data_IF_826982846805
#
_entry.id   IF_826982846805
#
_cell.length_a   1.000
_cell.length_b   1.000
_cell.length_c   1.000
_cell.angle_alpha   90.00
_cell.angle_beta   90.00
_cell.angle_gamma   90.00
#
_symmetry.space_group_name_H-M   'P 1'
#
loop_
_entity.id
_entity.type
_entity.pdbx_description
1 polymer ?
#
# COMPACT_ATOMS: atom_id res chain seq x y z
N UNK A 1 -0.88 -2.30 20.84
CA UNK A 1 -0.67 -2.51 18.98
C UNK A 1 -0.03 -1.46 18.27
N UNK A 2 0.66 -1.41 17.09
CA UNK A 2 1.41 -0.68 16.56
C UNK A 2 0.53 0.24 15.60
N UNK A 3 0.91 0.74 15.39
CA UNK A 3 -0.20 2.08 14.64
C UNK A 3 0.46 1.63 13.09
N UNK A 4 -0.54 1.69 12.56
CA UNK A 4 -0.24 1.60 10.70
C UNK A 4 -0.01 2.76 10.60
N UNK A 5 1.37 2.93 9.59
CA UNK A 5 1.37 4.42 9.05
C UNK A 5 1.43 4.46 7.61
N UNK A 6 0.44 5.40 7.40
CA UNK A 6 0.05 5.89 5.62
C UNK A 6 0.71 5.45 5.00
N UNK A 7 0.66 4.99 3.38
CA UNK A 7 1.86 5.31 2.51
C UNK A 7 2.68 6.03 1.66
N UNK A 8 1.65 7.53 1.89
CA UNK A 8 2.22 8.86 2.23
C UNK A 8 3.02 8.96 3.28
N UNK A 9 2.93 8.44 4.27
CA UNK A 9 3.96 9.11 5.71
C UNK A 9 4.85 8.13 5.60
N UNK A 10 4.89 6.62 4.84
CA UNK A 10 6.10 5.93 4.34
C UNK A 10 7.32 6.46 3.40
N UNK A 11 6.31 7.12 2.72
CA UNK A 11 7.19 7.69 1.21
C UNK A 11 8.03 8.77 1.70
N UNK A 12 7.01 9.57 2.71
CA UNK A 12 8.13 10.52 3.29
C UNK A 12 9.12 10.41 3.96
N UNK A 13 9.07 9.03 5.32
CA UNK A 13 10.22 8.83 5.67
C UNK A 13 11.38 7.89 4.63
N UNK A 14 10.98 7.47 3.73
CA UNK A 14 11.67 6.86 3.14
C UNK A 14 12.34 7.77 1.51
N UNK A 15 11.88 9.26 1.53
CA UNK A 15 11.80 10.09 0.87
C UNK A 15 12.34 9.96 -0.47
N UNK A 16 11.24 8.88 -1.16
CA UNK A 16 10.77 8.44 -2.45
C UNK A 16 9.72 7.90 -2.71
N UNK A 17 9.79 7.47 -3.95
CA UNK A 17 8.24 6.96 -4.09
C UNK A 17 8.05 5.30 -3.88
N UNK A 18 7.17 5.34 -3.32
CA UNK A 18 6.63 4.23 -2.69
C UNK A 18 5.85 3.07 -3.79
N UNK A 19 6.27 1.74 -3.71
CA UNK A 19 5.50 0.99 -4.80
C UNK A 19 4.38 0.21 -3.23
N UNK A 20 2.84 0.08 -3.53
CA UNK A 20 2.46 -0.56 -3.05
C UNK A 20 1.45 -1.95 -3.27
N UNK A 21 0.70 -2.88 -2.68
CA UNK A 21 -0.34 -3.30 -3.31
C UNK A 21 -1.88 -3.16 -2.22
N UNK A 22 -2.37 -2.05 -3.48
CA UNK A 22 -4.04 -1.64 -2.69
C UNK A 22 -4.86 -2.76 -2.65
N UNK A 23 -6.14 -3.24 -1.42
CA UNK A 23 -6.71 -4.24 -1.75
C UNK A 23 -7.96 -3.47 -1.85
N UNK A 24 -8.63 -3.92 -2.98
CA UNK A 24 -10.25 -2.89 -3.21
C UNK A 24 -11.62 -3.79 -2.01
N UNK A 25 -11.74 -2.25 -0.97
CA UNK A 25 -12.42 -3.27 -0.21
C UNK A 25 -13.99 -3.33 -0.86
N UNK A 26 -14.14 -2.39 -1.75
CA UNK A 26 -15.88 -2.83 -2.58
C UNK A 26 -16.04 -4.21 -2.64
N UNK A 27 -15.36 -5.45 -2.73
CA UNK A 27 -15.18 -6.84 -3.01
C UNK A 27 -14.57 -7.26 -1.50
N UNK A 28 -14.41 -7.00 -0.39
CA UNK A 28 -15.02 -7.51 0.87
C UNK A 28 -16.37 -7.18 0.83
N UNK A 29 -17.01 -8.44 1.23
CA UNK A 29 -18.55 -8.35 1.51
C UNK A 29 -18.97 -7.74 2.72
N UNK A 30 -18.63 -6.31 2.86
CA UNK A 30 -19.34 -5.59 4.07
C UNK A 30 -18.54 -5.75 5.58
N UNK A 31 -18.18 -7.06 5.94
CA UNK A 31 -17.63 -7.41 7.27
C UNK A 31 -16.41 -8.35 7.17
N UNK A 32 -16.39 -8.93 5.88
CA UNK A 32 -15.19 -9.69 6.11
C UNK A 32 -13.54 -8.93 5.82
N UNK A 33 -12.86 -9.25 7.31
CA UNK A 33 -11.54 -9.04 7.88
C UNK A 33 -10.36 -9.44 6.60
N UNK A 34 -10.08 -8.82 5.98
CA UNK A 34 -8.46 -8.81 4.97
C UNK A 34 -7.54 -9.76 5.09
N UNK A 35 -7.66 -10.34 6.49
CA UNK A 35 -6.86 -11.57 6.61
C UNK A 35 -7.94 -12.79 5.91
N UNK A 36 -8.76 -12.99 6.03
CA UNK A 36 -9.95 -13.92 5.64
C UNK A 36 -9.72 -13.98 4.00
N UNK A 37 -9.37 -13.05 3.41
CA UNK A 37 -9.25 -12.49 1.92
C UNK A 37 -8.39 -13.50 1.19
N UNK A 38 -8.48 -14.67 0.64
CA UNK A 38 -8.45 -15.19 -0.19
C UNK A 38 -6.70 -14.45 -1.01
N UNK A 39 -7.19 -14.01 -2.21
CA UNK A 39 -6.23 -12.94 -3.15
C UNK A 39 -5.18 -12.17 -1.94
N UNK A 40 -5.53 -11.71 -0.51
CA UNK A 40 -4.17 -11.16 0.35
C UNK A 40 -3.55 -12.27 0.89
N UNK A 41 -4.26 -13.31 1.01
CA UNK A 41 -3.72 -14.34 1.59
C UNK A 41 -2.55 -14.78 0.54
N UNK A 42 -2.73 -14.96 -0.89
CA UNK A 42 -1.82 -15.58 -2.07
C UNK A 42 -1.22 -14.47 -2.27
N UNK A 43 -1.39 -13.36 -2.47
CA UNK A 43 0.20 -12.29 -2.32
C UNK A 43 0.39 -11.92 -1.25
N UNK A 44 0.59 -12.29 0.35
CA UNK A 44 1.27 -12.35 1.42
C UNK A 44 1.97 -13.32 1.13
N UNK A 45 1.33 -15.10 0.62
CA UNK A 45 2.41 -15.70 0.70
C UNK A 45 3.45 -15.63 -0.50
N UNK A 46 3.06 -14.75 -1.46
CA UNK A 46 3.89 -15.08 -2.87
C UNK A 46 5.36 -13.66 -2.45
N UNK A 47 5.06 -13.13 -1.66
CA UNK A 47 6.32 -11.72 -1.15
C UNK A 47 6.78 -12.47 -0.21
N UNK A 48 6.64 -13.49 0.73
CA UNK A 48 6.94 -14.32 1.00
C UNK A 48 7.96 -15.36 1.18
N UNK A 49 7.37 -15.97 -0.24
CA UNK A 49 8.15 -17.00 -0.97
C UNK A 49 9.29 -16.84 -2.10
N UNK A 50 9.07 -15.22 -1.88
CA UNK A 50 9.78 -15.21 -2.88
C UNK A 50 10.94 -13.63 -2.21
N UNK A 51 10.72 -14.15 -0.80
CA UNK A 51 11.80 -13.05 -0.28
C UNK A 51 11.82 -11.12 -0.13
N UNK A 52 10.80 -11.02 -0.84
CA UNK A 52 10.28 -9.59 -0.90
C UNK A 52 9.93 -8.98 0.49
N UNK A 53 10.80 -8.03 0.76
CA UNK A 53 10.48 -6.94 1.60
C UNK A 53 8.88 -6.35 1.60
N UNK A 54 8.23 -6.49 2.70
CA UNK A 54 6.77 -5.70 2.59
C UNK A 54 6.23 -5.52 4.22
N UNK A 55 5.40 -4.79 4.50
CA UNK A 55 4.23 -4.73 5.50
C UNK A 55 3.42 -4.17 5.32
N UNK A 56 2.49 -3.75 6.16
CA UNK A 56 1.30 -3.16 6.28
C UNK A 56 1.33 -1.84 6.32
N UNK A 57 -0.19 -1.69 5.69
CA UNK A 57 0.26 0.14 5.50
C UNK A 57 -1.26 0.50 5.66
N UNK A 58 -1.73 1.63 5.92
CA UNK A 58 -2.44 2.29 5.73
C UNK A 58 -2.75 3.16 4.46
N UNK A 59 -3.70 3.28 3.58
CA UNK A 59 -4.06 3.86 2.47
C UNK A 59 -3.93 5.27 2.70
N UNK A 60 -3.84 6.41 0.99
CA UNK A 60 -3.55 7.55 1.43
C UNK A 60 -5.27 8.37 1.23
N UNK A 61 -5.45 9.22 2.14
CA UNK A 61 -6.50 10.34 2.16
C UNK A 61 -6.10 11.46 1.37
N UNK A 62 -6.96 12.50 0.66
CA UNK A 62 -6.50 13.38 0.57
C UNK A 62 -7.26 14.33 1.61
N UNK A 63 -8.35 14.31 1.89
CA UNK A 63 -9.34 15.01 3.24
C UNK A 63 -9.04 14.43 4.47
N UNK A 64 -9.07 15.07 4.97
CA UNK A 64 -8.87 14.94 6.30
C UNK A 64 -10.03 13.64 7.13
N UNK A 65 -10.76 13.05 6.08
CA UNK A 65 -12.11 12.35 6.51
C UNK A 65 -11.36 10.77 6.12
N UNK A 66 -11.01 10.30 7.61
CA UNK A 66 -10.72 8.99 7.55
C UNK A 66 -11.86 7.89 7.88
N UNK A 67 -12.44 7.69 6.25
CA UNK A 67 -13.67 6.66 6.59
C UNK A 67 -13.55 5.38 6.61
N UNK A 68 -12.55 4.82 6.17
CA UNK A 68 -12.09 3.98 5.69
C UNK A 68 -10.96 3.19 6.76
N UNK A 69 -11.40 1.91 7.75
CA UNK A 69 -10.72 1.47 8.46
C UNK A 69 -9.26 0.27 7.12
N UNK A 70 -8.77 -0.13 8.31
CA UNK A 70 -7.51 -0.21 7.22
C UNK A 70 -8.22 -1.70 6.50
N UNK A 71 -8.05 -1.66 5.31
CA UNK A 71 -8.67 -2.41 4.65
C UNK A 71 -7.46 -3.36 3.79
N UNK A 72 -6.09 -3.92 4.11
CA UNK A 72 -4.87 -4.82 4.06
C UNK A 72 -4.20 -4.64 3.04
N UNK A 73 -3.95 -3.09 2.68
CA UNK A 73 -3.15 -2.55 1.86
C UNK A 73 -1.36 -2.93 2.31
N UNK A 74 -0.44 -3.19 1.33
CA UNK A 74 0.86 -3.66 1.60
C UNK A 74 1.68 -3.09 1.20
N UNK A 75 2.22 -2.43 1.83
CA UNK A 75 3.87 -1.56 1.03
C UNK A 75 4.92 -2.50 0.78
N UNK A 76 5.73 -2.53 -0.27
CA UNK A 76 6.78 -2.73 -0.38
C UNK A 76 8.31 -2.01 -0.48
N UNK A 77 9.15 -2.49 0.02
CA UNK A 77 10.07 -2.19 0.41
C UNK A 77 11.32 -1.95 -0.26
N UNK A 78 11.19 -2.00 -1.26
CA UNK A 78 11.97 -1.83 -2.64
C UNK A 78 11.77 -0.26 -3.37
N UNK A 79 12.94 0.05 -3.70
CA UNK A 79 12.94 1.25 -4.47
C UNK A 79 11.94 1.08 -5.67
N UNK A 80 11.39 1.92 -6.24
CA UNK A 80 10.62 1.80 -8.10
C UNK A 80 11.67 1.82 -9.03
N UNK A 81 12.57 1.13 -9.26
CA UNK A 81 13.58 1.15 -10.20
C UNK A 81 13.49 -0.44 -10.82
N UNK A 82 12.75 0.08 -12.49
CA UNK A 82 12.92 -1.28 -13.21
C UNK A 82 14.02 -2.09 -13.72
N UNK A 83 15.44 -1.19 -13.01
CA UNK A 83 16.72 -2.47 -13.16
C UNK A 83 16.55 -3.09 -12.24
N UNK A 84 15.42 -3.36 -11.13
CA UNK A 84 16.12 -4.30 -10.35
C UNK A 84 15.14 -5.63 -10.76
N UNK A 85 15.50 -6.91 -10.89
CA UNK A 85 15.49 -7.90 -10.90
C UNK A 85 14.12 -8.48 -10.23
N UNK A 86 13.88 -7.70 -8.65
CA UNK A 86 12.60 -8.02 -7.90
C UNK A 86 11.31 -7.64 -8.19
N UNK A 87 11.76 -6.01 -8.77
CA UNK A 87 10.51 -4.98 -9.35
C UNK A 87 9.81 -5.86 -11.04
N UNK A 88 11.02 -6.31 -11.55
CA UNK A 88 10.92 -6.43 -12.72
C UNK A 88 9.85 -7.63 -12.18
N UNK A 89 10.20 -8.67 -11.61
CA UNK A 89 9.63 -10.43 -11.20
C UNK A 89 7.76 -9.50 -10.08
N UNK A 90 7.38 -8.41 -9.66
CA UNK A 90 6.94 -7.81 -9.03
C UNK A 90 6.01 -7.61 -10.12
N UNK A 91 6.10 -6.57 -11.31
CA UNK A 91 5.51 -6.71 -12.55
C UNK A 91 5.02 -7.63 -13.18
N UNK A 92 5.90 -8.76 -13.63
CA UNK A 92 5.58 -10.16 -14.18
C UNK A 92 4.42 -10.57 -13.48
N UNK A 93 4.26 -10.71 -12.17
CA UNK A 93 3.60 -11.13 -11.26
C UNK A 93 2.04 -10.71 -11.27
N UNK A 94 2.00 -9.46 -11.22
CA UNK A 94 0.85 -8.50 -11.31
C UNK A 94 0.76 -8.66 -12.84
N UNK A 95 1.17 -9.04 -14.07
CA UNK A 95 1.01 -8.48 -15.46
C UNK A 95 0.63 -7.53 -15.73
N UNK A 96 1.46 -6.59 -15.36
CA UNK A 96 1.51 -5.33 -15.65
C UNK A 96 1.65 -5.12 -17.22
N UNK A 97 0.04 -5.08 -18.04
CA UNK A 97 -0.16 -4.62 -19.37
C UNK A 97 -1.22 -3.65 -18.98
N UNK A 98 -1.15 -2.74 -17.89
CA UNK A 98 -2.89 -2.81 -17.42
C UNK A 98 -3.01 -2.59 -15.82
N UNK A 99 -4.13 -3.56 -15.38
CA UNK A 99 -4.55 -3.88 -14.27
C UNK A 99 -4.22 -5.23 -14.27
N UNK A 100 -4.14 -6.05 -13.58
CA UNK A 100 -5.00 -7.17 -12.68
C UNK A 100 -5.37 -7.08 -12.00
N UNK A 101 -6.84 -6.71 -12.69
CA UNK A 101 -8.45 -6.73 -12.24
C UNK A 101 -8.38 -8.12 -12.66
N UNK A 102 -8.23 -8.49 -11.56
CA UNK A 102 -9.70 -9.60 -11.41
C UNK A 102 -11.30 -9.17 -10.28
N UNK A 103 -10.51 -7.70 -10.18
CA UNK A 103 -11.25 -6.64 -9.03
C UNK A 103 -11.15 -6.68 -8.00
N UNK A 104 -9.83 -7.24 -7.94
CA UNK A 104 -9.55 -7.32 -5.76
C UNK A 104 -8.12 -6.52 -5.51
N UNK A 105 -7.37 -6.69 -6.70
CA UNK A 105 -6.09 -5.91 -6.36
C UNK A 105 -5.31 -5.06 -7.03
N UNK A 106 -4.80 -4.18 -6.73
CA UNK A 106 -3.44 -3.13 -7.76
C UNK A 106 -2.55 -2.93 -7.66
N UNK A 107 -1.69 -2.85 -7.71
CA UNK A 107 -0.47 -2.58 -8.13
C UNK A 107 -0.30 -0.98 -7.96
N UNK A 108 0.30 -0.29 -6.81
CA UNK A 108 0.17 1.45 -7.24
C UNK A 108 1.74 1.76 -6.75
N UNK A 109 1.73 2.94 -7.36
CA UNK A 109 2.90 4.06 -6.81
C UNK A 109 2.44 5.08 -6.31
N UNK A 110 3.12 5.63 -5.26
CA UNK A 110 2.49 7.43 -4.20
C UNK A 110 4.21 7.69 -4.47
N UNK A 111 3.30 8.87 -5.39
CA UNK A 111 4.85 9.46 -5.38
C UNK A 111 5.51 10.44 -4.27
N UNK A 112 6.77 10.15 -3.93
CA UNK A 112 7.40 11.35 -2.72
C UNK A 112 6.78 13.09 -3.04
N UNK A 113 6.88 12.74 -4.11
CA UNK A 113 6.52 14.92 -4.74
C UNK A 113 5.09 15.41 -4.06
N UNK A 114 4.04 14.25 -4.09
CA UNK A 114 3.15 14.10 -3.52
C UNK A 114 2.58 14.10 -2.24
N UNK A 115 3.43 13.31 -1.40
CA UNK A 115 3.80 12.85 -0.22
C UNK A 115 3.88 14.20 0.49
N UNK A 116 5.21 14.95 0.15
CA UNK A 116 5.86 16.37 0.79
C UNK A 116 4.44 17.49 0.89
N UNK A 117 3.71 16.87 0.26
CA UNK A 117 2.27 18.35 0.23
C UNK A 117 1.87 17.99 1.51
N UNK A 118 1.46 17.27 2.05
CA UNK A 118 1.15 16.70 3.55
C UNK A 118 2.05 16.48 4.36
N UNK A 119 2.96 16.86 4.60
CA UNK A 119 4.31 16.99 5.71
C UNK A 119 3.88 17.36 7.02
N UNK A 120 2.67 18.16 6.95
CA UNK A 120 1.94 18.90 8.76
C UNK A 120 1.72 17.59 9.05
N UNK A 121 1.24 16.36 8.70
CA UNK A 121 0.38 15.01 9.23
C UNK A 121 1.03 14.30 10.10
N UNK A 122 2.98 14.66 9.89
CA UNK A 122 3.63 13.83 10.48
C UNK A 122 3.75 14.86 11.95
N UNK A 123 3.45 15.31 12.19
CA UNK A 123 3.24 16.40 13.33
C UNK A 123 2.20 16.22 14.23
N UNK A 124 1.78 15.95 15.40
CA UNK A 124 0.95 15.46 16.54
C UNK A 124 -0.34 16.80 16.37
N UNK A 125 0.03 17.87 16.58
CA UNK A 125 -1.27 18.71 16.16
C UNK A 125 -1.57 18.70 15.16
N UNK A 126 -1.36 17.84 14.34
CA UNK A 126 -2.19 18.05 13.03
C UNK A 126 -3.71 16.68 13.45
N UNK A 127 -3.28 15.64 14.56
CA UNK A 127 -3.91 14.74 14.89
C UNK A 127 -5.00 15.01 15.93
N UNK A 128 -4.60 15.95 16.33
CA UNK A 128 -5.08 16.56 17.86
C UNK A 128 -6.67 17.59 17.25
N UNK A 129 -6.35 18.31 16.41
CA UNK A 129 -7.39 19.08 15.87
C UNK A 129 -8.20 18.06 14.38
N UNK A 130 -8.33 16.95 14.82
CA UNK A 130 -8.99 15.54 13.49
C UNK A 130 -10.44 15.05 14.58
#
# INVERSE_FOLDING_TARGET
MRAIKTIDQIAREKQRDVLFIQVNPNHLKSFEHYESYKPWQATKKWLEDNSIPHEICGPFFENRLILAGYCGDIYIDLPNDDSLEMIQKIDEYFNYTGERLDGKQRLCIFSYDEAIKYAERDTAEFWEDM
#
